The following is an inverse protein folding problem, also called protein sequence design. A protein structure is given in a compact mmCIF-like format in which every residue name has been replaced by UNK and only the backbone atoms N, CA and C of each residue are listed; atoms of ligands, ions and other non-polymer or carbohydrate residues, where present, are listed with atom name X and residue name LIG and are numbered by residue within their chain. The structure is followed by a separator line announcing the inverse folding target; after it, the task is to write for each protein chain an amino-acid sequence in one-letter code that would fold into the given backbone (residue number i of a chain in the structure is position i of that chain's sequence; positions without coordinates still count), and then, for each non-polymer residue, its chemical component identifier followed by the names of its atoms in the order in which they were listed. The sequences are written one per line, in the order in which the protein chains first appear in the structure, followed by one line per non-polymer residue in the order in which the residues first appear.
data_IF_082071487177
#
_entry.id   IF_082071487177
#
_cell.length_a   1.000
_cell.length_b   1.000
_cell.length_c   1.000
_cell.angle_alpha   90.00
_cell.angle_beta   90.00
_cell.angle_gamma   90.00
#
_symmetry.space_group_name_H-M   'P 1'
#
loop_
_entity.id
_entity.type
_entity.pdbx_description
1 polymer ?
#
# COMPACT_ATOMS: atom_id res chain seq x y z
N UNK A 1 6.09 -37.27 14.85
CA UNK A 1 7.03 -36.50 13.84
C UNK A 1 6.16 -35.66 13.45
N UNK A 2 5.60 -34.16 13.60
CA UNK A 2 5.17 -33.03 13.02
C UNK A 2 5.36 -32.29 12.19
N UNK A 3 4.98 -32.55 10.83
CA UNK A 3 5.43 -31.67 9.75
C UNK A 3 4.91 -30.30 9.73
N UNK A 4 6.06 -29.71 10.01
CA UNK A 4 6.25 -28.03 10.28
C UNK A 4 5.87 -27.39 8.44
N UNK A 5 4.27 -26.91 8.67
CA UNK A 5 3.94 -25.94 7.60
C UNK A 5 4.50 -24.96 7.87
N UNK A 6 6.23 -24.82 6.51
CA UNK A 6 5.97 -23.81 6.00
C UNK A 6 5.75 -22.49 5.56
N UNK A 7 5.91 -21.25 6.46
CA UNK A 7 5.22 -20.39 5.93
C UNK A 7 5.63 -19.73 4.77
N UNK A 8 5.04 -20.06 3.96
CA UNK A 8 5.23 -19.06 2.33
C UNK A 8 5.30 -17.77 2.90
N UNK A 9 6.99 -17.14 2.36
CA UNK A 9 6.90 -15.43 2.41
C UNK A 9 5.66 -15.03 1.69
N UNK A 10 4.89 -14.21 2.67
CA UNK A 10 3.82 -13.11 1.88
C UNK A 10 4.66 -12.55 0.48
N UNK A 11 4.30 -12.91 -1.17
CA UNK A 11 4.78 -12.65 -1.84
C UNK A 11 5.14 -10.85 -1.92
N UNK A 12 6.35 -10.42 -2.67
CA UNK A 12 6.80 -8.99 -2.32
C UNK A 12 6.75 -8.66 -3.77
N UNK A 13 5.99 -7.62 -3.42
CA UNK A 13 5.35 -6.82 -4.34
C UNK A 13 6.25 -6.33 -5.41
N UNK A 14 6.26 -6.44 -6.43
CA UNK A 14 7.15 -6.19 -7.78
C UNK A 14 6.43 -4.98 -8.04
N UNK A 15 6.03 -3.69 -7.43
CA UNK A 15 5.70 -2.45 -8.10
C UNK A 15 6.31 -2.41 -9.29
N UNK A 16 5.52 -2.09 -10.30
CA UNK A 16 6.35 -1.64 -11.42
C UNK A 16 7.13 -0.25 -10.85
N UNK A 17 8.40 0.42 -10.93
CA UNK A 17 8.94 1.39 -10.72
C UNK A 17 8.63 2.62 -10.97
N UNK A 18 7.53 2.73 -11.84
CA UNK A 18 6.99 3.47 -12.91
C UNK A 18 5.78 3.88 -12.21
N UNK A 19 4.93 3.23 -11.81
CA UNK A 19 3.94 3.73 -11.39
C UNK A 19 4.00 4.64 -10.17
N UNK A 20 4.83 4.34 -9.33
CA UNK A 20 4.90 5.13 -7.79
C UNK A 20 5.66 6.05 -8.05
N UNK A 21 6.85 6.35 -9.73
CA UNK A 21 7.38 7.83 -9.55
C UNK A 21 6.83 8.80 -9.92
N UNK A 22 5.99 7.95 -10.67
CA UNK A 22 4.21 8.90 -11.80
C UNK A 22 3.44 9.60 -10.70
N UNK A 23 3.13 8.68 -9.42
CA UNK A 23 2.02 9.30 -8.61
C UNK A 23 2.82 10.34 -7.48
N UNK A 24 3.91 10.24 -7.22
CA UNK A 24 5.03 10.68 -6.23
C UNK A 24 4.98 12.17 -7.41
N UNK A 25 5.51 12.38 -8.75
CA UNK A 25 5.28 13.17 -9.29
C UNK A 25 4.67 13.91 -9.87
N UNK A 26 3.34 13.61 -9.66
CA UNK A 26 1.94 13.94 -9.76
C UNK A 26 1.56 14.73 -8.39
N UNK A 27 2.04 14.04 -7.32
CA UNK A 27 1.58 14.32 -5.92
C UNK A 27 2.32 16.10 -5.63
N UNK A 28 3.74 16.02 -6.59
CA UNK A 28 4.33 17.02 -6.28
C UNK A 28 4.74 18.10 -6.72
N UNK A 29 3.62 17.94 -8.15
CA UNK A 29 3.43 18.81 -9.46
C UNK A 29 2.24 19.47 -9.47
N UNK A 30 1.04 18.86 -9.13
CA UNK A 30 -0.19 19.00 -9.42
C UNK A 30 -0.67 20.39 -8.54
N UNK A 31 -0.76 21.40 -8.60
CA UNK A 31 -1.43 22.07 -8.28
C UNK A 31 -3.44 22.24 -8.83
N UNK A 32 -4.05 22.66 -7.91
CA UNK A 32 -5.48 22.21 -7.96
C UNK A 32 -5.99 23.00 -9.46
N UNK A 33 -5.69 24.29 -9.93
CA UNK A 33 -5.51 24.69 -10.93
C UNK A 33 -5.47 23.95 -12.27
N UNK A 34 -3.91 22.96 -12.69
CA UNK A 34 -4.15 21.97 -13.30
C UNK A 34 -4.86 20.70 -13.40
N UNK A 35 -5.16 20.42 -12.29
CA UNK A 35 -6.05 19.64 -11.93
C UNK A 35 -7.52 19.77 -12.75
N UNK A 36 -7.98 21.23 -12.27
CA UNK A 36 -9.42 21.64 -12.77
C UNK A 36 -8.79 21.82 -14.75
N UNK A 37 -7.80 21.84 -14.96
CA UNK A 37 -7.90 21.88 -16.22
C UNK A 37 -8.37 20.71 -16.97
N UNK A 38 -7.35 20.03 -16.83
CA UNK A 38 -7.65 18.35 -17.08
C UNK A 38 -8.70 17.88 -17.01
N UNK A 39 -9.52 18.58 -15.80
CA UNK A 39 -10.84 17.71 -15.68
C UNK A 39 -12.04 18.22 -16.58
N UNK A 40 -11.31 19.42 -17.58
CA UNK A 40 -12.28 20.46 -18.27
C UNK A 40 -12.08 19.31 -19.63
N UNK A 41 -10.76 18.88 -19.85
CA UNK A 41 -10.87 17.56 -20.71
C UNK A 41 -11.50 16.49 -20.76
N UNK A 42 -12.02 15.38 -21.99
CA UNK A 42 -12.65 14.16 -21.91
C UNK A 42 -11.20 13.46 -21.77
N UNK A 43 -10.29 13.69 -22.19
CA UNK A 43 -9.23 12.68 -22.03
C UNK A 43 -7.85 12.85 -20.67
N UNK A 44 -8.10 14.10 -20.55
CA UNK A 44 -7.66 14.46 -18.92
C UNK A 44 -8.41 13.73 -17.60
N UNK A 45 -10.08 13.94 -18.32
CA UNK A 45 -10.76 12.84 -16.71
C UNK A 45 -10.58 11.55 -17.09
N UNK A 46 -10.69 11.31 -18.05
CA UNK A 46 -9.99 9.62 -18.18
C UNK A 46 -8.69 9.43 -17.37
N UNK A 47 -7.83 10.70 -17.87
CA UNK A 47 -6.59 10.00 -17.15
C UNK A 47 -6.56 10.42 -15.33
N UNK A 48 -7.54 11.41 -14.53
CA UNK A 48 -7.61 11.37 -14.08
C UNK A 48 -7.99 9.97 -12.80
N UNK A 49 -9.36 9.70 -13.37
CA UNK A 49 -9.66 8.56 -13.08
C UNK A 49 -8.75 7.13 -12.93
N UNK A 50 -7.89 7.05 -14.23
CA UNK A 50 -7.30 6.19 -13.78
C UNK A 50 -5.80 5.98 -12.96
N UNK A 51 -5.51 7.46 -12.54
CA UNK A 51 -4.51 7.14 -11.62
C UNK A 51 -5.25 7.39 -9.78
N UNK A 52 -6.54 7.81 -10.04
CA UNK A 52 -7.36 8.02 -8.88
C UNK A 52 -7.81 6.36 -8.33
N UNK A 53 -7.72 5.41 -9.53
CA UNK A 53 -7.58 4.08 -9.31
C UNK A 53 -6.28 3.31 -8.45
N UNK A 54 -5.59 3.88 -9.50
CA UNK A 54 -4.16 3.39 -8.71
C UNK A 54 -3.62 3.57 -7.66
N UNK A 55 -4.01 5.28 -7.19
CA UNK A 55 -3.93 5.44 -5.87
C UNK A 55 -4.70 5.17 -5.00
N UNK A 56 -6.00 4.65 -4.96
CA UNK A 56 -7.03 4.03 -4.59
C UNK A 56 -6.37 2.71 -3.70
N UNK A 57 -5.97 1.45 -5.21
CA UNK A 57 -5.36 0.32 -5.01
C UNK A 57 -4.02 0.40 -3.47
N UNK A 58 -3.08 1.44 -3.93
CA UNK A 58 -2.27 1.74 -2.87
C UNK A 58 -2.69 1.85 -1.59
N UNK A 59 -3.81 2.40 -0.96
CA UNK A 59 -4.47 2.73 0.27
C UNK A 59 -4.69 1.64 0.35
N UNK A 60 -4.95 0.55 -0.67
CA UNK A 60 -5.79 -0.66 0.15
C UNK A 60 -4.35 -1.70 0.56
N UNK A 61 -3.60 -1.67 -0.19
CA UNK A 61 -2.14 -2.58 -0.09
C UNK A 61 -1.51 -2.18 1.35
N UNK A 62 -1.37 -1.05 1.39
CA UNK A 62 -0.53 -0.10 3.15
C UNK A 62 -1.63 -0.24 4.30
N UNK A 63 -2.72 -0.28 3.79
CA UNK A 63 -3.74 -1.02 5.26
C UNK A 63 -3.53 -2.22 5.48
N UNK A 64 -3.65 -3.47 4.49
CA UNK A 64 -3.07 -4.42 4.44
C UNK A 64 -1.66 -4.68 5.20
N UNK A 65 -0.74 -4.01 5.05
CA UNK A 65 0.80 -3.87 5.42
C UNK A 65 0.91 -3.46 6.99
N UNK A 66 -0.16 -2.32 6.53
CA UNK A 66 -0.45 -2.00 8.81
C UNK A 66 -0.90 -2.79 9.93
N UNK A 67 -2.20 -3.82 9.18
CA UNK A 67 -2.62 -4.43 9.65
C UNK A 67 -1.45 -5.48 10.13
N UNK A 68 -0.87 -6.18 8.93
CA UNK A 68 0.63 -6.96 9.33
C UNK A 68 1.40 -6.97 10.13
N UNK A 69 2.00 -5.61 10.40
CA UNK A 69 2.47 -4.61 11.29
C UNK A 69 1.84 -5.19 12.58
N UNK A 70 0.38 -4.64 13.02
CA UNK A 70 0.21 -4.89 14.32
C UNK A 70 -0.16 -6.17 14.75
N UNK A 71 -0.36 -7.26 13.59
CA UNK A 71 -0.63 -8.88 13.96
C UNK A 71 0.91 -9.12 14.50
N UNK A 72 2.08 -8.53 14.13
CA UNK A 72 3.54 -9.41 14.74
C UNK A 72 3.72 -8.05 15.87
N UNK A 73 3.32 -7.04 15.89
CA UNK A 73 3.83 -6.39 17.26
C UNK A 73 2.58 -7.19 18.88
N UNK A 74 1.62 -7.64 18.66
CA UNK A 74 0.70 -8.37 19.04
C UNK A 74 1.28 -9.54 19.52
N UNK A 75 1.90 -10.18 18.36
CA UNK A 75 2.17 -11.62 18.98
C UNK A 75 3.97 -11.61 20.08
N UNK A 76 4.90 -10.25 19.20
CA UNK A 76 5.96 -10.14 20.55
C UNK A 76 5.47 -10.04 21.24
N UNK A 77 4.43 -8.81 21.30
CA UNK A 77 4.15 -8.41 23.16
C UNK A 77 3.77 -9.59 23.96
N UNK A 78 2.64 -10.40 22.91
CA UNK A 78 2.26 -12.19 23.89
C UNK A 78 3.62 -13.18 24.29
N UNK A 79 4.41 -13.20 22.96
CA UNK A 79 5.74 -13.92 23.33
C UNK A 79 6.09 -13.22 24.65
N UNK A 80 6.83 -11.92 24.86
CA UNK A 80 7.11 -11.31 25.82
C UNK A 80 7.12 -11.64 26.99
N UNK A 81 5.33 -11.55 27.09
CA UNK A 81 4.68 -11.40 28.40
C UNK A 81 4.31 -13.02 28.98
N UNK A 82 4.30 -13.86 28.33
CA UNK A 82 4.20 -14.73 28.55
C UNK A 82 5.45 -15.77 29.11
N UNK A 83 6.74 -15.18 28.93
CA UNK A 83 7.56 -15.89 29.24
C UNK A 83 8.08 -15.27 30.81
N UNK A 84 7.24 -14.36 31.21
CA UNK A 84 7.72 -13.85 32.30
C UNK A 84 6.66 -14.61 32.98
N UNK A 85 5.46 -15.40 32.98
CA UNK A 85 4.71 -16.28 33.94
C UNK A 85 5.03 -17.50 33.89
N UNK A 86 6.58 -17.93 33.49
CA UNK A 86 6.70 -19.43 33.45
C UNK A 86 7.72 -19.74 34.49
#
# INVERSE_FOLDING_TARGET
MSRQKRKTPAPRLRVSPNAETLLRTMLATCDTAKLRAMAADPAGRSELSRLQRIAAARVEEFEGYLQLARDAETMFSTALNTTLEA
#
